data_IF_768300770310
#
_entry.id   IF_768300770310
#
_cell.length_a   1.000
_cell.length_b   1.000
_cell.length_c   1.000
_cell.angle_alpha   90.00
_cell.angle_beta   90.00
_cell.angle_gamma   90.00
#
_symmetry.space_group_name_H-M   'P 1'
#
loop_
_entity.id
_entity.type
_entity.pdbx_description
1 polymer ?
#
# COMPACT_ATOMS: atom_id res chain seq x y z
N UNK A 1 -13.26 16.23 26.28
CA UNK A 1 -12.23 17.04 25.76
C UNK A 1 -12.69 16.40 23.89
N UNK A 2 -13.21 17.19 23.26
CA UNK A 2 -13.82 16.22 21.69
C UNK A 2 -12.36 16.81 21.19
N UNK A 3 -11.07 16.57 20.90
CA UNK A 3 -9.97 16.66 20.01
C UNK A 3 -10.53 17.36 18.33
N UNK A 4 -10.18 18.77 18.21
CA UNK A 4 -10.40 19.26 17.21
C UNK A 4 -10.38 18.35 15.94
N UNK A 5 -11.48 18.67 14.81
CA UNK A 5 -11.00 17.71 14.12
C UNK A 5 -9.43 18.08 13.35
N UNK A 6 -8.83 16.96 13.27
CA UNK A 6 -7.65 16.79 12.50
C UNK A 6 -7.67 17.28 11.07
N UNK A 7 -6.26 18.31 10.72
CA UNK A 7 -6.55 18.31 9.12
C UNK A 7 -5.74 16.87 8.88
N UNK A 8 -6.92 16.26 7.93
CA UNK A 8 -6.90 15.42 7.67
C UNK A 8 -4.99 15.50 6.17
N UNK A 9 -5.45 16.34 5.81
CA UNK A 9 -4.62 16.84 4.59
C UNK A 9 -3.37 16.85 5.17
N UNK A 10 -3.28 17.77 6.58
CA UNK A 10 -1.78 18.07 6.82
C UNK A 10 -1.05 16.48 7.44
N UNK A 11 -2.21 15.41 8.02
CA UNK A 11 -2.25 14.19 8.18
C UNK A 11 -1.06 13.56 7.56
N UNK A 12 -2.03 13.14 6.16
CA UNK A 12 -1.60 12.65 4.68
C UNK A 12 -0.27 12.80 4.65
N UNK A 13 0.03 14.47 4.41
CA UNK A 13 1.60 15.11 4.27
C UNK A 13 2.96 14.83 5.05
N UNK A 14 1.90 14.63 6.53
CA UNK A 14 3.21 14.24 7.58
C UNK A 14 3.31 12.53 7.47
N UNK A 15 2.57 11.84 6.68
CA UNK A 15 2.56 10.01 6.28
C UNK A 15 3.71 10.37 4.99
N UNK A 16 3.73 11.32 4.21
CA UNK A 16 4.68 10.97 3.11
C UNK A 16 6.14 11.59 3.46
N UNK A 17 6.42 12.75 4.84
CA UNK A 17 7.25 13.32 5.26
C UNK A 17 7.63 11.94 5.87
N UNK A 18 6.99 10.84 6.70
CA UNK A 18 7.67 9.50 7.75
C UNK A 18 7.83 8.75 6.73
N UNK A 19 7.25 8.40 5.90
CA UNK A 19 7.58 7.31 4.71
C UNK A 19 8.84 8.15 3.80
N UNK A 20 9.26 9.05 4.12
CA UNK A 20 10.50 9.20 3.56
C UNK A 20 11.89 9.06 4.31
N UNK A 21 11.83 9.27 5.98
CA UNK A 21 12.57 9.26 6.76
C UNK A 21 12.51 7.65 6.97
N UNK A 22 11.73 6.77 7.09
CA UNK A 22 11.44 5.02 6.98
C UNK A 22 12.24 4.50 5.30
N UNK A 23 12.40 5.19 5.06
CA UNK A 23 12.99 4.69 3.73
C UNK A 23 14.68 5.14 3.79
N UNK A 24 15.03 5.95 4.26
CA UNK A 24 15.97 6.62 4.28
C UNK A 24 16.74 5.78 5.91
N UNK A 25 15.88 5.68 6.87
CA UNK A 25 16.47 4.49 8.21
C UNK A 25 16.63 3.14 7.46
N UNK A 26 15.63 2.52 6.99
CA UNK A 26 15.56 1.40 6.21
C UNK A 26 17.42 1.04 5.86
N UNK A 27 17.51 2.24 4.51
CA UNK A 27 18.36 2.06 3.51
C UNK A 27 19.60 1.98 4.05
N UNK A 28 20.00 2.92 5.75
CA UNK A 28 21.13 3.25 6.27
C UNK A 28 21.25 1.53 7.09
N UNK A 29 20.56 0.65 6.82
CA UNK A 29 21.08 -0.27 8.08
C UNK A 29 21.94 -1.50 7.06
N UNK A 30 22.86 -2.14 7.62
CA UNK A 30 23.67 -2.93 7.66
C UNK A 30 23.23 -4.38 6.47
N UNK A 31 23.77 -4.63 5.13
CA UNK A 31 22.74 -5.49 4.26
C UNK A 31 23.08 -7.23 5.01
N UNK A 32 22.45 -7.71 6.09
CA UNK A 32 22.01 -8.60 6.64
C UNK A 32 20.64 -9.23 5.98
N UNK A 33 20.77 -10.75 6.11
CA UNK A 33 19.06 -11.28 5.72
C UNK A 33 17.86 -10.84 6.86
N UNK A 34 17.16 -9.81 5.75
CA UNK A 34 15.90 -9.56 6.75
C UNK A 34 15.67 -8.46 7.29
N UNK A 35 16.91 -7.64 6.94
CA UNK A 35 17.10 -6.30 7.57
C UNK A 35 16.77 -5.21 6.80
N UNK A 36 17.86 -5.01 5.61
CA UNK A 36 17.67 -3.51 4.83
C UNK A 36 16.66 -3.94 3.50
N UNK A 37 16.49 -5.02 3.42
CA UNK A 37 15.76 -5.32 2.15
C UNK A 37 14.27 -4.96 2.46
N UNK A 38 13.46 -4.60 3.44
CA UNK A 38 12.38 -4.07 3.48
C UNK A 38 12.33 -2.50 2.68
N UNK A 39 13.68 -1.51 2.81
CA UNK A 39 13.63 -0.48 2.18
C UNK A 39 13.19 -0.54 0.57
N UNK A 40 12.96 -1.90 -0.17
CA UNK A 40 12.32 -2.16 -1.61
C UNK A 40 11.03 -1.10 -1.47
N UNK A 41 10.33 -1.99 -0.46
CA UNK A 41 8.76 -1.59 -0.24
C UNK A 41 8.64 -0.10 -0.09
N UNK A 42 9.59 0.23 0.94
CA UNK A 42 9.17 1.65 1.52
C UNK A 42 9.71 2.67 0.44
N UNK A 43 10.37 2.33 -0.37
CA UNK A 43 10.77 3.29 -1.26
C UNK A 43 9.15 2.99 -2.42
N UNK A 44 8.72 1.59 -3.02
CA UNK A 44 7.42 1.79 -3.81
C UNK A 44 6.35 2.18 -3.47
N UNK A 45 6.15 2.49 -1.30
CA UNK A 45 4.83 3.22 -0.96
C UNK A 45 5.49 4.34 -0.52
N UNK A 46 6.66 4.85 -0.25
CA UNK A 46 7.00 6.26 -0.61
C UNK A 46 6.91 7.14 -2.06
N UNK A 47 6.92 6.37 -2.92
CA UNK A 47 6.69 7.16 -4.37
C UNK A 47 5.20 7.12 -4.50
N UNK A 48 4.27 5.95 -4.35
CA UNK A 48 3.14 5.38 -4.33
C UNK A 48 2.15 7.07 -3.27
N UNK A 49 2.66 6.99 -2.71
CA UNK A 49 1.75 8.14 -1.60
C UNK A 49 2.06 9.52 -2.03
N UNK A 50 3.22 9.46 -2.31
CA UNK A 50 3.76 11.21 -3.33
C UNK A 50 2.87 11.30 -4.58
N UNK A 51 3.00 10.55 -5.41
CA UNK A 51 2.36 10.49 -6.44
C UNK A 51 0.62 10.62 -6.18
N UNK A 52 0.00 9.96 -5.51
CA UNK A 52 -1.55 10.17 -5.19
C UNK A 52 -1.97 11.07 -4.06
N UNK A 53 -1.04 11.74 -3.58
CA UNK A 53 -0.93 13.19 -2.57
C UNK A 53 -1.01 14.33 -3.98
N UNK A 54 -0.02 14.23 -4.94
CA UNK A 54 -0.40 15.10 -6.10
C UNK A 54 -1.22 14.82 -7.01
N UNK A 55 -1.92 14.18 -7.10
CA UNK A 55 -3.23 13.66 -7.59
C UNK A 55 -4.70 14.04 -6.93
N UNK A 56 -5.06 14.27 -5.48
CA UNK A 56 -5.88 15.03 -5.14
C UNK A 56 -6.38 16.18 -5.37
N UNK A 57 -5.30 17.40 -5.64
CA UNK A 57 -6.16 18.22 -5.77
C UNK A 57 -6.97 18.33 -6.79
N UNK A 58 -8.52 19.01 -5.52
CA UNK A 58 -9.79 19.21 -6.41
C UNK A 58 -10.58 17.52 -6.88
N UNK A 59 -9.68 16.59 -6.06
CA UNK A 59 -10.26 15.36 -6.47
C UNK A 59 -11.64 15.45 -5.86
N UNK A 60 -12.82 14.54 -5.93
CA UNK A 60 -14.26 14.35 -5.27
C UNK A 60 -13.80 13.70 -4.08
N UNK A 61 -13.08 12.71 -3.86
CA UNK A 61 -12.38 11.78 -3.03
C UNK A 61 -11.40 12.21 -1.82
N UNK A 62 -10.80 13.05 -2.07
CA UNK A 62 -10.36 14.32 -1.18
C UNK A 62 -9.76 13.94 -0.30
N UNK A 63 -10.61 14.45 0.46
CA UNK A 63 -11.09 14.30 1.75
C UNK A 63 -10.70 12.92 2.68
N UNK A 64 -11.57 12.14 2.06
CA UNK A 64 -11.38 10.67 2.30
C UNK A 64 -10.34 10.27 1.74
N UNK A 65 -9.55 9.97 0.48
CA UNK A 65 -8.41 9.61 0.52
C UNK A 65 -6.92 10.26 1.58
N UNK A 66 -6.87 11.41 2.08
CA UNK A 66 -6.38 11.81 3.13
C UNK A 66 -6.19 10.93 4.67
N UNK A 67 -7.76 10.77 4.89
CA UNK A 67 -7.77 10.13 6.30
C UNK A 67 -7.04 8.37 5.57
N UNK A 68 -7.79 7.97 4.13
CA UNK A 68 -7.17 7.01 3.94
C UNK A 68 -5.64 6.47 4.34
N UNK A 69 -4.92 7.61 3.49
CA UNK A 69 -3.66 7.39 3.84
C UNK A 69 -2.94 7.07 5.46
N UNK A 70 -3.45 7.88 6.19
CA UNK A 70 -3.20 7.54 7.33
C UNK A 70 -3.86 6.63 8.11
N UNK A 71 -4.73 5.69 7.81
CA UNK A 71 -5.01 4.58 8.14
C UNK A 71 -4.12 3.74 7.35
N UNK A 72 -3.71 3.43 6.25
CA UNK A 72 -3.15 2.49 5.25
C UNK A 72 -1.79 2.45 5.69
N UNK A 73 -1.08 4.06 6.43
CA UNK A 73 0.05 3.60 6.70
C UNK A 73 0.35 3.48 8.26
N UNK A 74 -0.89 3.07 8.79
CA UNK A 74 -1.04 2.38 10.08
C UNK A 74 -0.55 1.04 9.93
N UNK A 75 -1.40 0.25 9.48
CA UNK A 75 -1.36 -1.11 8.77
C UNK A 75 -0.13 -1.00 8.32
N UNK A 76 0.47 -0.19 7.55
CA UNK A 76 1.98 -1.04 7.12
C UNK A 76 2.96 -0.68 8.47
N UNK A 77 3.12 0.25 9.18
CA UNK A 77 4.01 -0.09 10.18
C UNK A 77 3.72 -0.92 11.09
N UNK A 78 2.23 -1.20 11.72
CA UNK A 78 1.84 -2.47 12.57
C UNK A 78 2.28 -4.09 11.70
N UNK A 79 2.09 -3.95 10.58
CA UNK A 79 2.27 -5.18 9.68
C UNK A 79 3.64 -5.86 9.21
N UNK A 80 4.30 -4.61 9.15
CA UNK A 80 6.15 -4.44 8.82
C UNK A 80 6.38 -4.35 9.20
N UNK A 81 6.59 -2.96 9.74
CA UNK A 81 7.97 -2.16 10.15
C UNK A 81 7.50 -2.37 12.18
N UNK A 82 7.33 -2.78 12.56
CA UNK A 82 7.02 -3.41 14.37
C UNK A 82 7.22 -4.73 13.99
N UNK A 83 7.00 -5.70 13.02
CA UNK A 83 7.17 -7.18 12.96
C UNK A 83 8.28 -7.58 12.42
N UNK A 84 9.43 -6.32 11.93
CA UNK A 84 10.57 -6.66 11.22
C UNK A 84 11.40 -8.10 11.77
N UNK A 85 11.67 -7.65 13.67
CA UNK A 85 12.27 -8.56 13.80
C UNK A 85 11.65 -9.50 14.65
N UNK A 86 10.11 -9.51 14.71
CA UNK A 86 9.11 -10.57 15.46
C UNK A 86 9.12 -12.02 14.91
N UNK A 87 8.74 -12.87 15.63
CA UNK A 87 8.22 -14.54 15.17
C UNK A 87 7.37 -14.45 14.00
N UNK A 88 7.29 -15.17 13.44
CA UNK A 88 6.54 -14.91 12.12
C UNK A 88 5.23 -15.78 12.58
N UNK A 89 4.77 -16.42 13.38
CA UNK A 89 3.46 -16.67 14.23
C UNK A 89 2.44 -15.16 14.50
N UNK A 90 3.90 -14.03 15.11
CA UNK A 90 3.00 -12.87 15.34
C UNK A 90 3.08 -11.59 14.74
N UNK A 91 3.31 -11.88 13.10
CA UNK A 91 3.39 -11.35 11.97
C UNK A 91 1.79 -11.25 11.45
N UNK A 92 0.88 -10.31 11.34
CA UNK A 92 -0.38 -10.51 10.26
C UNK A 92 -0.32 -11.52 9.62
N UNK A 93 -1.63 -12.13 9.02
CA UNK A 93 -1.21 -13.20 8.38
C UNK A 93 -1.57 -12.84 6.84
N UNK A 94 -1.97 -11.70 6.69
CA UNK A 94 -1.37 -11.17 4.69
C UNK A 94 -0.18 -11.00 4.80
N UNK A 95 0.58 -10.27 5.52
CA UNK A 95 2.12 -10.11 5.28
C UNK A 95 2.84 -11.44 6.07
N UNK A 96 2.76 -12.38 6.23
CA UNK A 96 3.69 -13.61 6.44
C UNK A 96 4.38 -14.19 5.65
N UNK A 97 3.82 -14.42 4.73
CA UNK A 97 4.76 -14.61 3.42
C UNK A 97 5.39 -13.34 2.82
N UNK A 98 5.53 -12.11 2.87
CA UNK A 98 6.55 -11.17 2.92
C UNK A 98 7.64 -11.67 3.87
N UNK A 99 7.47 -11.66 4.94
CA UNK A 99 8.15 -11.62 6.34
C UNK A 99 9.24 -12.87 5.58
N UNK A 100 8.42 -14.09 5.30
CA UNK A 100 9.60 -15.60 5.14
C UNK A 100 9.88 -15.10 4.06
N UNK A 101 9.78 -14.71 2.79
CA UNK A 101 10.39 -13.90 1.78
C UNK A 101 11.78 -13.50 2.22
N UNK A 102 11.45 -12.23 2.69
CA UNK A 102 12.58 -11.12 3.17
C UNK A 102 13.40 -11.68 4.19
N UNK A 103 13.03 -12.76 5.09
CA UNK A 103 13.97 -13.19 6.16
C UNK A 103 14.84 -13.85 5.49
N UNK A 104 15.08 -14.30 3.88
CA UNK A 104 15.93 -15.28 3.33
C UNK A 104 16.85 -14.04 2.47
N UNK A 105 16.45 -13.17 2.36
CA UNK A 105 16.80 -12.04 1.32
C UNK A 105 17.66 -10.95 1.91
N UNK A 106 18.87 -10.63 1.17
CA UNK A 106 20.03 -9.35 0.97
C UNK A 106 19.49 -8.67 0.07
N UNK A 107 20.03 -7.22 0.17
CA UNK A 107 20.40 -6.20 -1.27
C UNK A 107 21.20 -6.64 -2.35
N UNK A 108 22.12 -8.03 -2.10
CA UNK A 108 22.93 -8.40 -2.74
C UNK A 108 22.22 -9.86 -3.69
N UNK A 109 20.76 -9.87 -2.97
CA UNK A 109 20.20 -10.99 -3.80
C UNK A 109 19.94 -10.41 -4.83
N UNK A 110 20.00 -11.45 -5.83
CA UNK A 110 19.07 -11.30 -7.59
C UNK A 110 17.74 -10.82 -7.01
N UNK A 111 17.67 -9.56 -8.54
CA UNK A 111 16.81 -8.76 -8.94
C UNK A 111 15.35 -9.47 -8.87
N UNK A 112 15.07 -10.57 -9.21
CA UNK A 112 13.99 -11.06 -9.12
C UNK A 112 13.40 -11.55 -8.34
N UNK A 113 13.92 -11.55 -7.03
CA UNK A 113 13.68 -12.10 -5.59
C UNK A 113 13.10 -10.16 -5.08
N UNK A 114 13.66 -9.90 -5.14
CA UNK A 114 13.16 -8.26 -4.64
C UNK A 114 11.95 -7.82 -5.79
N UNK A 115 11.85 -8.07 -6.77
CA UNK A 115 10.57 -7.89 -7.68
C UNK A 115 9.51 -8.65 -7.03
N UNK A 116 9.76 -9.92 -6.87
CA UNK A 116 8.79 -10.64 -6.20
C UNK A 116 8.37 -10.11 -4.66
N UNK A 117 9.29 -10.29 -4.05
CA UNK A 117 9.11 -9.43 -2.70
C UNK A 117 8.28 -8.20 -2.37
N UNK A 118 8.51 -7.22 -3.11
CA UNK A 118 7.92 -5.83 -3.44
C UNK A 118 6.31 -6.27 -4.27
N UNK A 119 5.89 -7.18 -4.85
CA UNK A 119 4.86 -7.57 -5.30
C UNK A 119 3.82 -8.13 -4.33
N UNK A 120 4.72 -9.58 -3.47
CA UNK A 120 3.85 -9.36 -2.37
C UNK A 120 3.64 -8.68 -1.44
N UNK A 121 4.00 -7.54 -0.96
CA UNK A 121 4.28 -6.44 -0.13
C UNK A 121 2.91 -5.67 -0.65
N UNK A 122 3.30 -5.32 -1.99
CA UNK A 122 1.94 -4.71 -2.74
C UNK A 122 0.63 -5.14 -2.71
N UNK A 123 0.66 -6.56 -2.89
CA UNK A 123 -0.67 -7.43 -2.72
C UNK A 123 -0.78 -7.26 -1.53
N UNK A 124 -0.14 -7.90 -0.61
CA UNK A 124 -0.23 -7.63 0.64
C UNK A 124 -0.90 -6.50 2.00
N UNK A 125 -0.55 -5.52 1.10
CA UNK A 125 -1.29 -4.11 1.76
C UNK A 125 -2.11 -3.51 0.37
N UNK A 126 -2.31 -3.85 -0.28
CA UNK A 126 -3.72 -3.07 -1.42
C UNK A 126 -4.52 -4.09 -1.02
N UNK A 127 -4.73 -5.62 -0.95
CA UNK A 127 -5.36 -6.42 -1.23
C UNK A 127 -6.00 -6.66 0.62
N UNK A 128 -5.60 -6.74 1.65
CA UNK A 128 -6.12 -7.25 2.47
C UNK A 128 -5.69 -5.52 3.32
N UNK A 129 -4.94 -4.52 3.66
CA UNK A 129 -4.72 -3.38 4.05
C UNK A 129 -5.85 -2.25 3.91
N UNK A 130 -6.30 -2.47 2.56
CA UNK A 130 -6.84 -0.80 1.78
C UNK A 130 -8.30 -1.34 2.16
N UNK A 131 -9.25 -1.62 2.16
CA UNK A 131 -10.15 -2.40 2.73
C UNK A 131 -10.62 -1.98 4.11
N UNK A 132 -9.95 -2.07 5.31
CA UNK A 132 -9.61 -1.94 6.45
C UNK A 132 -9.75 -0.57 6.68
N UNK A 133 -8.68 0.32 5.88
CA UNK A 133 -8.46 1.58 5.76
C UNK A 133 -9.37 2.59 5.54
N UNK A 134 -9.84 2.06 4.41
CA UNK A 134 -10.73 2.86 3.89
C UNK A 134 -12.14 2.85 5.03
N UNK A 135 -12.80 1.99 5.51
CA UNK A 135 -13.49 1.51 6.41
C UNK A 135 -13.25 1.98 7.52
N UNK A 136 -12.49 2.36 8.03
CA UNK A 136 -11.67 3.20 9.43
C UNK A 136 -11.89 4.51 9.17
N UNK A 137 -11.29 5.17 7.79
CA UNK A 137 -11.29 6.76 7.38
C UNK A 137 -12.90 6.82 7.04
N UNK A 138 -13.54 5.96 6.39
CA UNK A 138 -15.52 6.13 6.63
C UNK A 138 -16.03 6.24 7.74
N UNK A 139 -15.98 5.61 8.49
CA UNK A 139 -16.39 6.15 9.81
C UNK A 139 -16.46 7.60 10.93
N UNK A 140 -15.54 8.01 10.44
CA UNK A 140 -15.39 8.78 10.70
C UNK A 140 -15.62 10.17 10.20
N UNK A 141 -16.45 9.90 8.53
CA UNK A 141 -17.12 11.04 8.32
C UNK A 141 -18.31 10.91 8.39
N UNK A 142 -19.23 12.06 8.46
CA UNK A 142 -21.08 11.90 8.85
C UNK A 142 -21.57 11.32 7.98
N UNK A 143 -22.72 10.46 8.08
CA UNK A 143 -23.67 9.65 7.61
C UNK A 143 -23.64 11.18 6.22
N UNK A 144 -24.23 10.30 5.18
CA UNK A 144 -24.55 11.11 4.20
C UNK A 144 -24.41 10.78 2.66
N UNK A 145 -25.64 11.20 1.69
CA UNK A 145 -25.04 10.96 0.19
C UNK A 145 -23.58 11.72 -0.26
N UNK A 146 -22.68 12.73 0.45
CA UNK A 146 -21.58 12.92 0.29
C UNK A 146 -20.45 11.67 0.44
N UNK A 147 -20.79 11.26 1.72
CA UNK A 147 -19.77 10.02 2.60
C UNK A 147 -20.13 8.97 1.11
N UNK A 148 -21.26 8.62 1.12
CA UNK A 148 -21.42 7.31 -0.32
C UNK A 148 -20.61 7.95 -1.51
N UNK A 149 -20.91 9.61 -2.47
CA UNK A 149 -20.24 9.59 -3.80
C UNK A 149 -18.80 9.76 -3.13
N UNK A 150 -17.73 10.07 -2.51
CA UNK A 150 -16.50 9.93 -1.81
C UNK A 150 -16.01 8.61 -1.91
N UNK A 151 -16.82 7.44 -1.18
CA UNK A 151 -16.16 6.06 -1.24
C UNK A 151 -16.34 5.91 -3.03
N UNK A 152 -17.46 5.74 -3.31
CA UNK A 152 -17.42 5.36 -4.20
C UNK A 152 -16.53 5.83 -5.90
N UNK A 153 -16.10 6.94 -5.53
CA UNK A 153 -14.94 7.70 -6.40
C UNK A 153 -13.98 7.04 -6.36
N UNK A 154 -13.01 6.75 -4.26
CA UNK A 154 -12.28 6.36 -3.88
C UNK A 154 -11.82 5.33 -5.20
N UNK A 155 -13.10 4.42 -4.71
CA UNK A 155 -13.05 2.84 -5.35
C UNK A 155 -12.28 2.63 -6.72
N UNK A 156 -13.53 3.09 -7.60
CA UNK A 156 -13.34 3.46 -8.95
C UNK A 156 -12.16 4.40 -8.94
N UNK A 157 -11.75 5.30 -8.37
CA UNK A 157 -10.45 6.15 -8.54
C UNK A 157 -9.40 5.56 -9.59
N UNK A 158 -9.50 6.43 -10.90
CA UNK A 158 -8.31 5.65 -11.71
C UNK A 158 -7.15 6.89 -11.40
N UNK A 159 -7.06 7.71 -10.60
CA UNK A 159 -5.87 8.46 -10.42
C UNK A 159 -4.95 7.82 -9.31
N UNK A 160 -5.20 7.59 -8.55
CA UNK A 160 -4.76 6.00 -7.78
C UNK A 160 -4.05 5.21 -7.82
N UNK A 161 -4.71 4.56 -8.81
CA UNK A 161 -4.23 3.49 -9.96
C UNK A 161 -2.81 3.76 -10.76
N UNK A 162 -3.11 5.51 -11.72
CA UNK A 162 -2.03 5.95 -12.19
C UNK A 162 -1.00 6.09 -11.22
N UNK A 163 -0.85 6.56 -9.97
CA UNK A 163 0.07 7.07 -9.02
C UNK A 163 0.46 6.00 -8.74
N UNK A 164 0.22 4.59 -8.54
CA UNK A 164 0.83 3.64 -8.68
C UNK A 164 1.65 3.30 -9.77
N UNK A 165 1.14 2.91 -10.91
CA UNK A 165 2.01 3.08 -12.15
C UNK A 165 2.96 3.67 -12.04
N UNK A 166 2.48 4.90 -11.77
CA UNK A 166 3.96 5.90 -12.48
C UNK A 166 5.19 5.69 -11.05
N UNK A 167 4.48 5.82 -9.72
CA UNK A 167 5.22 4.80 -8.71
C UNK A 167 6.37 3.60 -8.54
N UNK A 168 5.91 2.97 -9.29
CA UNK A 168 6.70 1.68 -9.80
C UNK A 168 7.65 2.31 -10.97
N UNK A 169 7.34 3.55 -11.76
CA UNK A 169 8.53 3.57 -12.61
C UNK A 169 9.81 3.89 -12.02
N UNK A 170 9.20 5.39 -10.79
CA UNK A 170 10.16 6.25 -10.08
C UNK A 170 11.03 5.54 -9.50
N UNK A 171 10.24 3.80 -8.78
CA UNK A 171 11.02 2.95 -7.76
C UNK A 171 12.45 2.32 -8.68
N UNK A 172 11.60 1.47 -10.36
CA UNK A 172 12.53 1.76 -11.16
C UNK A 172 13.93 1.90 -11.07
N UNK A 173 13.71 3.74 -11.86
CA UNK A 173 14.52 4.25 -12.23
C UNK A 173 15.71 4.67 -10.84
N UNK A 174 14.91 4.70 -9.39
CA UNK A 174 15.86 4.89 -8.90
C UNK A 174 16.95 3.22 -8.59
N UNK A 175 16.52 2.51 -8.78
CA UNK A 175 17.34 1.27 -8.44
C UNK A 175 17.98 0.45 -10.10
N UNK A 176 17.32 1.77 -10.89
CA UNK A 176 18.41 1.50 -12.15
C UNK A 176 19.44 1.65 -12.60
N UNK A 177 20.70 2.53 -11.90
CA UNK A 177 21.71 2.50 -11.31
C UNK A 177 22.44 1.88 -10.83
N UNK A 178 22.71 0.24 -11.63
CA UNK A 178 23.33 -0.25 -10.87
C UNK A 178 24.47 -1.36 -11.98
N UNK A 179 25.85 -1.27 -11.67
CA UNK A 179 26.99 -2.51 -12.36
C UNK A 179 26.50 -3.42 -12.81
N UNK A 180 25.54 -4.48 -12.60
CA UNK A 180 25.44 -5.75 -12.76
C UNK A 180 24.32 -5.41 -14.49
N UNK A 181 24.70 -5.84 -15.51
CA UNK A 181 23.97 -5.72 -16.87
C UNK A 181 22.89 -6.47 -16.76
N UNK A 182 22.34 -8.02 -16.07
CA UNK A 182 21.48 -8.20 -15.91
C UNK A 182 20.65 -7.84 -14.89
N UNK A 183 20.84 -7.11 -13.74
CA UNK A 183 19.73 -6.40 -13.32
C UNK A 183 19.19 -5.42 -13.57
N UNK A 184 19.87 -4.27 -14.96
CA UNK A 184 19.07 -3.71 -15.76
C UNK A 184 17.96 -4.36 -16.95
N UNK A 185 18.84 -5.39 -17.20
CA UNK A 185 17.60 -6.11 -18.17
C UNK A 185 16.59 -6.57 -17.64
N UNK A 186 16.29 -6.86 -16.60
CA UNK A 186 15.27 -7.52 -15.52
C UNK A 186 14.36 -6.63 -15.18
N UNK A 187 14.84 -5.10 -14.95
CA UNK A 187 14.26 -4.29 -14.45
C UNK A 187 13.72 -2.88 -15.92
N UNK A 188 14.68 -3.42 -16.90
CA UNK A 188 13.56 -2.84 -18.44
C UNK A 188 12.77 -3.37 -18.85
N UNK A 189 12.84 -4.77 -18.20
CA UNK A 189 11.49 -6.10 -18.64
C UNK A 189 10.47 -5.46 -18.12
N UNK A 190 10.27 -5.25 -16.47
CA UNK A 190 9.63 -5.17 -15.76
C UNK A 190 8.67 -3.68 -15.57
N UNK A 191 9.45 -2.64 -16.29
CA UNK A 191 9.13 -1.44 -16.65
C UNK A 191 8.10 -1.39 -18.03
N UNK A 192 8.52 -2.15 -19.02
CA UNK A 192 8.02 -2.46 -20.22
C UNK A 192 6.85 -3.14 -19.88
N UNK A 193 6.76 -4.57 -19.10
CA UNK A 193 5.61 -4.92 -18.10
C UNK A 193 4.50 -3.98 -17.94
N UNK A 194 5.19 -2.70 -16.83
CA UNK A 194 4.17 -1.85 -16.44
C UNK A 194 3.85 -1.18 -17.27
N UNK A 195 3.95 -0.52 -18.09
CA UNK A 195 3.61 0.18 -19.35
C UNK A 195 2.72 -0.64 -20.30
N UNK A 196 3.31 -1.60 -20.88
CA UNK A 196 2.55 -2.27 -22.01
C UNK A 196 1.30 -3.44 -21.17
N UNK A 197 1.19 -3.46 -19.93
CA UNK A 197 0.05 -4.27 -19.78
C UNK A 197 -0.59 -2.73 -18.55
N UNK A 198 -0.31 -2.28 -18.98
CA UNK A 198 -1.10 -0.79 -17.70
C UNK A 198 -2.62 -0.95 -18.07
N UNK A 199 -3.22 -0.80 -19.16
CA UNK A 199 -4.60 -1.15 -18.61
C UNK A 199 -5.25 -2.48 -17.45
N UNK A 200 -4.71 -3.24 -17.94
CA UNK A 200 -4.53 -4.76 -17.24
C UNK A 200 -4.44 -4.27 -15.15
N UNK A 201 -3.33 -3.70 -15.46
CA UNK A 201 -2.78 -2.93 -14.20
C UNK A 201 -4.25 -2.27 -12.91
N UNK A 202 -4.03 -0.99 -14.46
CA UNK A 202 -5.56 -0.38 -13.51
C UNK A 202 -6.65 -1.40 -13.39
N UNK A 203 -7.22 -1.92 -14.31
CA UNK A 203 -8.60 -2.90 -13.62
C UNK A 203 -7.97 -3.52 -12.83
N UNK A 204 -6.44 -4.50 -12.77
CA UNK A 204 -6.81 -5.01 -11.47
C UNK A 204 -6.52 -4.66 -10.27
N UNK A 205 -6.04 -3.13 -10.12
CA UNK A 205 -5.98 -2.69 -8.72
C UNK A 205 -7.26 -2.11 -8.31
N UNK A 206 -8.25 -1.53 -9.44
CA UNK A 206 -9.04 -1.26 -8.69
C UNK A 206 -10.25 -2.73 -8.37
N UNK A 207 -10.02 -3.67 -8.84
CA UNK A 207 -10.86 -4.84 -8.60
C UNK A 207 -10.24 -5.47 -7.33
N UNK A 208 -8.97 -5.24 -6.63
CA UNK A 208 -8.25 -5.25 -5.30
C UNK A 208 -9.07 -4.38 -4.75
N UNK A 209 -8.77 -2.99 -4.92
CA UNK A 209 -9.57 -1.98 -4.10
C UNK A 209 -11.14 -2.05 -3.67
N UNK A 210 -11.95 -2.46 -4.89
CA UNK A 210 -13.06 -2.54 -4.48
C UNK A 210 -13.37 -4.02 -3.86
N UNK A 211 -13.04 -5.50 -4.27
CA UNK A 211 -12.78 -6.36 -3.41
C UNK A 211 -12.57 -6.33 -1.68
N UNK A 212 -11.31 -5.93 -1.08
CA UNK A 212 -10.52 -5.17 -0.34
C UNK A 212 -12.25 -4.55 0.52
N UNK A 213 -12.30 -3.78 0.11
CA UNK A 213 -13.23 -2.78 0.82
C UNK A 213 -14.84 -4.02 0.89
N UNK A 214 -15.08 -4.45 0.11
CA UNK A 214 -16.23 -5.20 0.09
C UNK A 214 -16.29 -6.01 1.23
N UNK A 215 -14.89 -6.95 1.43
CA UNK A 215 -14.75 -8.22 2.22
C UNK A 215 -14.89 -7.31 3.82
N UNK A 216 -13.98 -6.43 3.64
CA UNK A 216 -14.07 -5.64 5.01
C UNK A 216 -15.55 -5.19 5.66
N UNK A 217 -16.63 -4.69 4.72
CA UNK A 217 -17.50 -4.37 5.40
C UNK A 217 -18.69 -5.55 5.39
N UNK A 218 -18.64 -6.65 4.44
CA UNK A 218 -19.19 -7.82 5.19
C UNK A 218 -18.78 -8.45 6.29
N UNK A 219 -17.53 -8.88 7.17
CA UNK A 219 -16.71 -9.34 7.88
C UNK A 219 -17.28 -8.23 9.37
N UNK A 220 -17.69 -6.43 9.37
CA UNK A 220 -17.91 -5.78 10.17
C UNK A 220 -19.19 -5.91 10.41
N UNK A 221 -19.69 -6.27 9.07
CA UNK A 221 -21.34 -5.72 9.25
C UNK A 221 -22.00 -7.65 9.11
N UNK A 222 -21.26 -8.29 10.39
CA UNK A 222 -22.35 -9.76 10.21
C UNK A 222 -23.27 -9.61 10.23
N UNK A 223 -24.28 -9.84 8.89
CA UNK A 223 -25.93 -10.39 8.35
C UNK A 223 -26.47 -10.00 9.61
N UNK A 224 -27.26 -8.51 9.85
CA UNK A 224 -28.43 -8.47 10.31
C UNK A 224 -29.41 -9.01 10.62
N UNK A 225 -29.49 -9.91 9.33
CA UNK A 225 -30.82 -10.75 9.36
C UNK A 225 -30.03 -12.05 10.07
N UNK A 226 -30.93 -11.68 11.11
CA UNK A 226 -30.91 -12.98 12.35
C UNK A 226 -31.93 -14.64 11.64
N UNK A 227 -31.82 -14.55 10.69
CA UNK A 227 -32.20 -15.71 10.62
C UNK A 227 -31.54 -16.81 10.54
N UNK A 228 -31.51 -17.54 11.71
CA UNK A 228 -30.77 -19.13 11.99
C UNK A 228 -31.16 -19.85 10.37
N UNK A 229 -30.15 -21.03 10.46
CA UNK A 229 -30.63 -21.66 9.31
C UNK A 229 -31.18 -23.15 10.14
N UNK A 230 -32.13 -23.36 9.68
CA UNK A 230 -32.91 -23.94 10.47
C UNK A 230 -32.28 -25.75 10.88
N UNK A 231 -33.04 -25.60 12.09
CA UNK A 231 -32.97 -27.12 12.59
C UNK A 231 -32.52 -28.59 11.80
#
# INVERSE_FOLDING_TARGET
MKDAPKDARAGAHAVAATLAAVAEELDALPDHRGARVHVLFAHLYRYTTARWLGALDGAVEAELAYRVIERFYDLYASGVLVCRGAPISEVPKPWRTYHRVARRLTLSSPIFLHLVLVSLAARAHIRHDLGPAIHAAVSGLPDGPDRARQVEALLRSRASGEAFIAAARDFIAHFADHPSRWRRIWLRLYDRGIVGLRPIWLSTLQGWRQRSYAQTTKNIEPDQSGVAPYG
#
